data_IF_652138668568
#
_entry.id   IF_652138668568
#
_cell.length_a   1.000
_cell.length_b   1.000
_cell.length_c   1.000
_cell.angle_alpha   90.00
_cell.angle_beta   90.00
_cell.angle_gamma   90.00
#
_symmetry.space_group_name_H-M   'P 1'
#
loop_
_entity.id
_entity.type
_entity.pdbx_description
1 polymer ?
#
# COMPACT_ATOMS: atom_id res chain seq x y z
N UNK A 1 24.48 8.12 -8.95
CA UNK A 1 24.13 9.88 -7.45
C UNK A 1 23.06 9.64 -6.73
N UNK A 2 22.60 9.06 -6.07
CA UNK A 2 21.41 8.52 -5.09
C UNK A 2 20.93 10.14 -5.35
N UNK A 3 19.71 10.44 -5.92
CA UNK A 3 18.71 11.37 -6.36
C UNK A 3 17.66 11.04 -5.34
N UNK A 4 17.56 12.28 -4.41
CA UNK A 4 15.83 12.13 -3.73
C UNK A 4 14.80 12.10 -4.65
N UNK A 5 13.60 11.15 -4.06
CA UNK A 5 12.43 11.23 -4.61
C UNK A 5 11.67 11.97 -3.65
N UNK A 6 10.11 12.55 -3.90
CA UNK A 6 9.83 12.80 -3.12
C UNK A 6 8.74 12.83 -3.07
N UNK A 7 7.36 11.74 -2.28
CA UNK A 7 6.11 11.44 -2.89
C UNK A 7 4.77 12.01 -1.81
N UNK A 8 4.12 11.96 -2.00
CA UNK A 8 3.20 13.13 -1.79
C UNK A 8 1.43 12.09 -1.79
N UNK A 9 0.68 12.34 -0.61
CA UNK A 9 -0.58 11.40 -0.79
C UNK A 9 0.08 10.29 -0.13
N UNK A 10 0.69 9.20 0.34
CA UNK A 10 0.97 8.00 1.04
C UNK A 10 -0.13 8.22 2.15
N UNK A 11 -0.08 6.99 2.53
CA UNK A 11 -0.21 6.64 4.00
C UNK A 11 0.33 6.27 4.44
N UNK A 12 0.39 7.20 5.83
CA UNK A 12 1.72 6.58 6.53
C UNK A 12 1.40 5.34 8.04
N UNK A 13 1.69 3.91 8.42
CA UNK A 13 1.42 3.43 9.49
C UNK A 13 2.07 3.34 9.96
N UNK A 14 2.16 3.90 11.79
CA UNK A 14 3.12 3.44 13.03
C UNK A 14 3.46 2.53 13.15
N UNK A 15 3.59 1.57 12.27
CA UNK A 15 4.27 0.34 12.56
C UNK A 15 4.67 -0.48 11.45
N UNK A 16 5.49 -1.46 11.50
CA UNK A 16 6.37 -2.46 10.89
C UNK A 16 5.53 -3.23 9.75
N UNK A 17 4.00 -2.71 8.93
CA UNK A 17 3.58 -4.10 8.17
C UNK A 17 4.18 -4.57 7.01
N UNK A 18 4.93 -3.87 6.45
CA UNK A 18 6.02 -4.43 5.11
C UNK A 18 7.23 -4.71 5.41
N UNK A 19 8.02 -5.78 4.74
CA UNK A 19 9.41 -6.14 5.03
C UNK A 19 9.73 -6.15 3.31
N UNK A 20 10.95 -6.07 3.19
CA UNK A 20 11.91 -6.08 2.14
C UNK A 20 11.29 -7.45 1.08
N UNK A 21 11.29 -6.90 -0.19
CA UNK A 21 10.01 -8.06 -0.93
C UNK A 21 8.29 -7.78 -0.85
N UNK A 22 7.89 -7.35 -0.26
CA UNK A 22 6.37 -7.19 -0.07
C UNK A 22 5.53 -5.96 -1.05
N UNK A 23 6.77 -5.19 -1.36
CA UNK A 23 6.89 -4.14 -2.15
C UNK A 23 5.55 -4.56 -3.21
N UNK A 24 4.38 -3.39 -3.24
CA UNK A 24 3.17 -4.34 -4.21
C UNK A 24 2.41 -4.60 -3.61
N UNK A 25 2.06 -5.62 -2.08
CA UNK A 25 1.30 -6.08 -1.20
C UNK A 25 0.02 -5.48 -1.46
N UNK A 26 -0.57 -6.07 -1.72
CA UNK A 26 -2.42 -5.41 -1.39
C UNK A 26 -2.22 -5.12 0.32
N UNK A 27 -3.00 -4.32 0.43
CA UNK A 27 -3.38 -3.31 2.13
C UNK A 27 -4.19 -3.32 2.12
N UNK A 28 -5.34 -3.92 3.06
CA UNK A 28 -6.60 -4.42 3.67
C UNK A 28 -6.81 -3.55 4.68
N UNK A 29 -8.17 -2.83 4.81
CA UNK A 29 -8.35 -3.11 6.27
C UNK A 29 -9.00 -4.15 6.95
N UNK A 30 -8.03 -4.12 8.38
CA UNK A 30 -8.31 -5.51 9.26
C UNK A 30 -10.12 -5.81 9.42
N UNK A 31 -10.64 -4.86 9.38
CA UNK A 31 -11.85 -5.24 9.90
C UNK A 31 -13.24 -5.65 8.89
N UNK A 32 -12.76 -4.67 7.87
CA UNK A 32 -13.60 -4.64 6.65
C UNK A 32 -13.50 -5.62 5.50
N UNK A 33 -12.31 -5.64 5.41
CA UNK A 33 -11.55 -6.60 4.57
C UNK A 33 -11.34 -5.70 3.35
N UNK A 34 -11.59 -4.56 3.31
CA UNK A 34 -11.37 -3.10 2.03
C UNK A 34 -10.16 -2.95 1.84
N UNK A 35 -9.88 -2.55 0.39
CA UNK A 35 -8.66 -2.41 -0.37
C UNK A 35 -8.07 -0.79 0.43
N UNK A 36 -7.71 -0.67 1.13
CA UNK A 36 -6.83 0.71 1.48
C UNK A 36 -5.36 1.21 0.80
N UNK A 37 -4.98 -0.28 -0.15
CA UNK A 37 -3.88 0.75 -0.72
C UNK A 37 -2.32 -0.74 -1.62
N UNK A 38 -1.93 -0.41 -1.88
CA UNK A 38 -0.33 -0.76 -2.37
C UNK A 38 0.86 -0.78 -1.69
N UNK A 39 1.76 -1.69 -0.98
CA UNK A 39 2.79 -1.30 -0.25
C UNK A 39 3.83 -0.97 -0.88
N UNK A 40 3.88 0.72 -0.45
CA UNK A 40 5.53 1.20 -1.13
C UNK A 40 6.78 1.16 -0.87
N UNK A 41 6.74 1.27 0.61
CA UNK A 41 8.16 1.25 1.34
C UNK A 41 8.24 0.70 2.62
N UNK A 42 8.97 -0.30 3.29
CA UNK A 42 8.89 -0.24 4.93
C UNK A 42 9.84 -0.21 5.53
N UNK A 43 9.81 -0.11 6.61
CA UNK A 43 11.26 0.01 7.62
C UNK A 43 10.81 -0.81 9.12
N UNK A 44 12.07 -0.64 9.85
CA UNK A 44 11.59 -1.44 11.36
C UNK A 44 10.84 -0.94 12.24
N UNK A 45 10.31 0.35 11.77
CA UNK A 45 9.11 1.21 12.50
C UNK A 45 7.77 1.37 12.17
N UNK A 46 8.16 1.93 10.64
CA UNK A 46 7.13 2.73 10.19
C UNK A 46 6.79 1.94 8.60
N UNK A 47 5.40 2.21 8.03
CA UNK A 47 5.05 1.36 6.31
C UNK A 47 4.47 2.30 5.66
N UNK A 48 4.69 2.58 4.76
CA UNK A 48 4.38 3.54 3.61
C UNK A 48 3.47 3.10 2.34
N UNK A 49 2.59 3.11 2.00
CA UNK A 49 1.46 2.89 1.23
C UNK A 49 0.91 3.72 0.45
N UNK A 50 1.11 3.17 -0.98
CA UNK A 50 0.04 4.02 -1.75
C UNK A 50 -1.20 3.78 -1.87
N UNK A 51 -2.14 4.91 -1.87
CA UNK A 51 -3.61 4.99 -1.63
C UNK A 51 -4.22 4.01 -3.19
N UNK A 52 -4.78 3.15 -2.98
CA UNK A 52 -5.24 2.31 -3.99
C UNK A 52 -5.98 2.96 -4.65
N UNK A 53 -7.15 3.57 -4.54
CA UNK A 53 -7.46 5.13 -5.13
C UNK A 53 -6.60 6.19 -6.48
N UNK A 54 -5.81 6.42 -6.02
CA UNK A 54 -4.87 6.98 -6.61
C UNK A 54 -3.91 6.25 -7.72
N UNK A 55 -3.55 4.90 -7.25
CA UNK A 55 -3.11 4.04 -8.80
C UNK A 55 -4.38 3.48 -9.11
N UNK A 56 -5.55 3.47 -9.04
CA UNK A 56 -7.01 2.70 -9.91
C UNK A 56 -7.00 3.80 -10.57
N UNK A 57 -7.16 5.36 -9.92
CA UNK A 57 -7.32 6.03 -11.19
C UNK A 57 -6.64 6.76 -12.08
N UNK A 58 -5.22 6.25 -11.54
CA UNK A 58 -3.86 6.86 -12.72
C UNK A 58 -3.74 6.05 -13.68
N UNK A 59 -4.41 4.71 -13.41
CA UNK A 59 -3.62 3.63 -14.53
C UNK A 59 -5.37 3.09 -15.07
N UNK A 60 -6.76 3.49 -14.61
CA UNK A 60 -8.00 3.18 -15.42
C UNK A 60 -8.16 1.85 -15.04
N UNK A 61 -7.69 1.49 -13.82
CA UNK A 61 -7.97 -0.04 -13.32
C UNK A 61 -8.91 0.07 -12.46
N UNK A 62 -9.11 -0.95 -11.59
CA UNK A 62 -9.97 -1.85 -10.25
C UNK A 62 -9.49 -2.86 -9.71
N UNK A 63 -8.67 -2.75 -8.92
CA UNK A 63 -8.50 -3.60 -7.80
C UNK A 63 -9.26 -4.66 -7.67
N UNK A 64 -9.41 -5.98 -7.87
CA UNK A 64 -10.18 -6.86 -7.21
C UNK A 64 -9.78 -7.42 -5.54
N UNK A 65 -10.03 -7.64 -4.85
CA UNK A 65 -9.42 -8.14 -3.77
C UNK A 65 -9.60 -9.53 -4.06
N UNK A 66 -9.39 -10.99 -3.39
CA UNK A 66 -9.57 -12.17 -3.43
C UNK A 66 -10.49 -12.33 -2.59
N UNK A 67 -11.44 -13.20 -2.89
CA UNK A 67 -13.14 -13.49 -2.53
C UNK A 67 -11.99 -14.55 -0.86
N UNK A 68 -12.35 -13.57 -0.14
CA UNK A 68 -11.80 -14.91 1.56
C UNK A 68 -13.31 -15.53 1.62
N UNK A 69 -13.27 -16.64 1.26
CA UNK A 69 -14.46 -17.44 1.71
C UNK A 69 -14.13 -17.73 3.48
N UNK A 70 -14.89 -17.75 4.07
CA UNK A 70 -15.36 -17.86 5.56
C UNK A 70 -14.71 -19.23 6.37
#
# INVERSE_FOLDING_TARGET
>A
GDGDCLFKDQIIVDSPLLSPGDSGSLVLNADSLRTVGLGFAGSESMSVINKASNVESLLDIAIIPPEISP
#
